data_IF_701689585706
#
_entry.id   IF_701689585706
#
_cell.length_a   1.000
_cell.length_b   1.000
_cell.length_c   1.000
_cell.angle_alpha   90.00
_cell.angle_beta   90.00
_cell.angle_gamma   90.00
#
_symmetry.space_group_name_H-M   'P 1'
#
loop_
_entity.id
_entity.type
_entity.pdbx_description
1 polymer ?
#
# COMPACT_ATOMS: atom_id res chain seq x y z
N UNK A 1 -14.69 -8.82 -3.12
CA UNK A 1 -14.07 -7.37 -3.07
C UNK A 1 -14.69 -6.65 -2.63
N UNK A 2 -14.10 -5.35 -1.76
CA UNK A 2 -14.85 -4.75 -0.41
C UNK A 2 -15.01 -3.43 -1.13
N UNK A 3 -16.48 -2.68 -1.08
CA UNK A 3 -16.28 -1.54 -1.40
C UNK A 3 -17.01 -0.19 0.27
N UNK A 4 -16.32 0.76 0.42
CA UNK A 4 -16.16 1.77 1.66
C UNK A 4 -17.48 3.11 1.25
N UNK A 5 -18.54 3.20 2.00
CA UNK A 5 -19.16 4.19 1.51
C UNK A 5 -19.01 5.65 2.79
N UNK A 6 -18.34 5.46 3.58
CA UNK A 6 -17.83 6.55 4.26
C UNK A 6 -18.44 5.99 5.70
N UNK A 7 -19.46 5.29 5.55
CA UNK A 7 -19.79 4.48 7.25
C UNK A 7 -20.22 3.00 7.39
N UNK A 8 -20.05 2.37 6.13
CA UNK A 8 -19.93 0.63 5.91
C UNK A 8 -18.66 0.48 5.10
N UNK A 9 -18.66 -0.96 5.13
CA UNK A 9 -18.19 -1.38 4.32
C UNK A 9 -19.23 -3.18 3.30
N UNK A 10 -19.14 -2.95 2.21
CA UNK A 10 -19.99 -4.13 1.61
C UNK A 10 -19.01 -4.71 1.20
N UNK A 11 -18.92 -6.29 1.76
CA UNK A 11 -18.00 -7.50 1.26
C UNK A 11 -18.76 -8.45 0.10
N UNK A 12 -18.29 -9.01 -1.15
CA UNK A 12 -18.58 -9.72 -1.97
C UNK A 12 -17.81 -11.08 -1.36
N UNK A 13 -17.98 -11.92 -1.15
CA UNK A 13 -17.46 -13.38 -0.84
C UNK A 13 -18.13 -14.82 -1.80
N UNK A 14 -17.22 -15.53 -2.20
CA UNK A 14 -17.71 -16.18 -2.87
C UNK A 14 -17.65 -17.82 -1.94
N UNK A 15 -18.60 -18.63 -1.65
CA UNK A 15 -18.69 -19.59 -0.88
C UNK A 15 -17.81 -21.24 -1.37
N UNK A 16 -16.93 -21.32 -0.68
CA UNK A 16 -16.04 -22.40 -1.49
C UNK A 16 -16.82 -23.76 -1.73
N UNK A 17 -17.19 -24.22 -0.94
CA UNK A 17 -18.46 -25.14 -1.53
C UNK A 17 -19.67 -25.15 -2.47
N UNK A 18 -20.38 -24.11 -2.49
CA UNK A 18 -21.68 -23.75 -2.91
C UNK A 18 -21.23 -22.98 -4.72
N UNK A 19 -20.19 -22.53 -4.52
CA UNK A 19 -19.85 -21.41 -5.69
C UNK A 19 -20.99 -19.87 -5.53
N UNK A 20 -21.48 -20.05 -4.72
CA UNK A 20 -22.17 -19.15 -4.82
C UNK A 20 -21.63 -17.47 -4.19
N UNK A 21 -22.14 -16.57 -4.31
CA UNK A 21 -21.54 -15.32 -4.02
C UNK A 21 -22.32 -14.92 -3.49
N UNK A 22 -21.98 -14.24 -2.00
CA UNK A 22 -22.94 -13.48 -1.06
C UNK A 22 -22.33 -11.88 -1.22
N UNK A 23 -23.22 -11.22 -0.44
CA UNK A 23 -22.28 -9.80 -0.20
C UNK A 23 -23.16 -9.02 1.38
N UNK A 24 -21.91 -8.76 2.39
CA UNK A 24 -22.42 -8.78 3.48
C UNK A 24 -22.31 -6.85 3.65
N UNK A 25 -22.91 -6.47 4.59
CA UNK A 25 -22.70 -5.06 4.58
C UNK A 25 -22.45 -4.93 6.17
N UNK A 26 -21.03 -4.37 6.44
CA UNK A 26 -20.88 -4.08 8.31
C UNK A 26 -20.56 -2.95 8.40
N UNK A 27 -21.22 -2.15 9.59
CA UNK A 27 -20.86 -0.81 9.71
C UNK A 27 -19.62 -0.80 10.24
N UNK A 28 -18.71 0.15 9.78
CA UNK A 28 -17.04 0.58 10.28
C UNK A 28 -17.05 1.64 10.92
N UNK A 29 -16.77 2.12 12.32
CA UNK A 29 -16.99 3.41 12.88
C UNK A 29 -15.53 3.78 12.41
N UNK A 30 -16.07 5.23 12.27
CA UNK A 30 -15.14 6.09 11.24
C UNK A 30 -13.60 6.13 12.59
N UNK A 31 -12.37 6.11 11.90
CA UNK A 31 -11.16 5.88 12.34
C UNK A 31 -11.38 7.73 13.62
N UNK A 32 -11.24 7.55 14.87
CA UNK A 32 -11.10 8.40 15.75
C UNK A 32 -10.15 9.65 15.46
N UNK A 33 -10.16 10.74 15.88
CA UNK A 33 -9.18 12.00 15.79
C UNK A 33 -7.82 11.62 16.77
N UNK A 34 -8.19 10.27 17.88
CA UNK A 34 -7.06 10.16 18.66
C UNK A 34 -6.30 8.73 17.78
N UNK A 35 -6.59 8.13 17.02
CA UNK A 35 -5.88 7.15 16.35
C UNK A 35 -5.36 7.86 15.00
N UNK A 36 -5.51 8.91 14.66
CA UNK A 36 -5.32 9.68 13.55
C UNK A 36 -3.83 10.63 14.07
N UNK A 37 -4.43 10.82 15.39
CA UNK A 37 -2.95 12.17 15.63
C UNK A 37 -1.80 10.82 16.56
N UNK A 38 -1.75 9.44 16.89
CA UNK A 38 -1.01 8.97 17.00
C UNK A 38 0.39 8.41 16.44
N UNK A 39 -0.04 9.01 15.14
CA UNK A 39 1.11 8.79 14.25
C UNK A 39 1.16 9.77 13.44
N UNK A 40 0.56 11.07 13.54
CA UNK A 40 0.50 11.92 12.58
C UNK A 40 1.53 12.79 12.04
N UNK A 41 2.81 12.59 13.07
CA UNK A 41 4.44 12.88 12.95
C UNK A 41 5.16 12.46 13.56
N UNK A 42 4.99 10.47 13.23
CA UNK A 42 6.13 9.78 13.88
C UNK A 42 6.73 9.54 12.21
N UNK A 43 8.19 9.35 12.45
CA UNK A 43 8.77 8.43 11.90
C UNK A 43 8.44 6.84 11.40
N UNK A 44 9.31 6.45 10.58
CA UNK A 44 9.31 5.15 10.44
C UNK A 44 9.84 4.45 11.63
N UNK A 45 10.71 5.08 12.36
CA UNK A 45 11.55 4.53 13.56
C UNK A 45 10.37 4.74 14.88
N UNK A 46 9.76 5.48 14.89
CA UNK A 46 9.06 6.39 16.10
C UNK A 46 7.99 4.77 16.21
N UNK A 47 7.39 4.48 14.77
CA UNK A 47 6.85 3.28 14.67
C UNK A 47 7.21 1.90 14.75
N UNK A 48 8.37 1.57 15.20
CA UNK A 48 8.57 0.00 15.01
C UNK A 48 8.72 -0.04 16.30
N UNK A 49 7.99 -1.57 16.84
CA UNK A 49 7.94 -1.90 18.00
C UNK A 49 8.42 -2.98 17.72
N UNK A 50 8.86 -3.53 19.34
CA UNK A 50 8.54 -5.02 19.51
C UNK A 50 7.62 -5.76 20.09
N UNK A 51 6.77 -6.78 19.39
CA UNK A 51 5.93 -7.46 20.29
C UNK A 51 6.33 -8.86 20.11
N UNK A 52 6.65 -9.68 21.50
CA UNK A 52 6.66 -10.81 21.84
C UNK A 52 8.20 -11.22 20.91
N UNK A 53 9.08 -10.13 20.91
CA UNK A 53 10.30 -10.45 20.54
C UNK A 53 10.44 -10.45 18.69
N UNK A 54 9.48 -9.92 18.74
CA UNK A 54 9.66 -10.11 16.84
C UNK A 54 9.34 -8.62 16.34
N UNK A 55 9.99 -7.94 15.98
CA UNK A 55 9.87 -6.58 15.29
C UNK A 55 8.77 -6.15 14.65
N UNK A 56 7.55 -5.14 14.91
CA UNK A 56 6.63 -5.10 14.35
C UNK A 56 6.33 -3.63 13.96
N UNK A 57 5.13 -2.93 13.31
CA UNK A 57 5.09 -1.74 12.57
C UNK A 57 3.77 -1.42 13.13
N UNK A 58 3.68 0.18 13.87
CA UNK A 58 2.45 0.84 13.59
C UNK A 58 2.06 1.18 12.82
N UNK A 59 1.13 0.75 12.20
CA UNK A 59 0.55 1.46 10.83
C UNK A 59 0.01 2.97 10.85
N UNK A 60 -0.28 4.14 9.76
CA UNK A 60 -1.03 4.81 9.79
C UNK A 60 -2.06 4.20 10.06
N UNK A 61 -2.74 5.01 10.61
CA UNK A 61 -4.71 4.99 10.34
C UNK A 61 -5.08 5.63 8.77
N UNK A 62 -5.78 4.67 8.47
CA UNK A 62 -6.60 4.79 7.30
C UNK A 62 -8.04 5.17 7.27
N UNK A 63 -8.45 6.46 7.03
CA UNK A 63 -9.63 7.04 7.05
C UNK A 63 -10.49 6.45 6.27
N UNK A 64 -9.85 6.30 5.18
CA UNK A 64 -10.69 5.63 3.50
C UNK A 64 -11.02 4.37 3.48
N UNK A 65 -10.66 3.69 3.88
CA UNK A 65 -10.91 1.68 4.20
C UNK A 65 -9.77 1.43 2.40
N UNK A 66 -9.19 1.91 2.35
CA UNK A 66 -8.93 2.05 1.07
C UNK A 66 -8.46 0.43 0.27
N UNK A 67 -8.59 -0.01 1.48
CA UNK A 67 -8.42 -2.17 1.02
C UNK A 67 -7.29 -2.08 -0.04
N UNK A 68 -7.60 -2.68 -1.24
CA UNK A 68 -6.36 -3.05 -2.11
C UNK A 68 -6.19 -1.57 -2.89
N UNK A 69 -6.07 -0.66 -2.98
CA UNK A 69 -5.78 0.42 -3.32
C UNK A 69 -4.85 1.50 -2.09
N UNK A 70 -4.83 0.69 -0.69
CA UNK A 70 -3.81 1.20 -0.13
C UNK A 70 -2.03 0.66 -0.46
N UNK A 71 -2.29 -0.25 -1.53
CA UNK A 71 -0.88 -0.76 -1.74
C UNK A 71 -0.33 0.12 -2.72
N UNK A 72 -1.23 1.34 -3.25
CA UNK A 72 -0.50 2.17 -4.47
C UNK A 72 -0.66 3.44 -3.48
N UNK A 73 -1.60 3.96 -2.95
CA UNK A 73 -1.87 5.60 -1.98
C UNK A 73 -1.49 5.81 -1.09
N UNK A 74 -1.02 4.85 -0.50
CA UNK A 74 -0.59 4.22 0.98
C UNK A 74 0.03 2.88 1.41
N UNK A 75 1.24 2.66 0.86
CA UNK A 75 1.94 1.13 0.59
C UNK A 75 3.12 0.85 2.03
N UNK A 76 2.28 1.50 3.13
CA UNK A 76 2.70 0.75 4.71
C UNK A 76 2.75 -0.50 4.84
N UNK A 77 1.74 -1.26 4.17
CA UNK A 77 1.79 -2.68 4.67
C UNK A 77 3.25 -3.43 3.93
N UNK A 78 3.57 -3.31 2.52
CA UNK A 78 4.74 -3.94 2.64
C UNK A 78 6.34 -2.92 2.77
N UNK A 79 6.03 -1.48 2.32
CA UNK A 79 7.15 -0.89 2.63
C UNK A 79 8.14 -0.70 3.68
N UNK A 80 7.41 -0.89 4.85
CA UNK A 80 7.92 -0.89 6.22
C UNK A 80 8.98 -2.10 6.17
N UNK A 81 8.75 -3.40 5.34
CA UNK A 81 9.49 -4.17 6.03
C UNK A 81 10.49 -4.50 4.46
N UNK A 82 10.22 -4.23 3.60
CA UNK A 82 10.94 -4.16 2.16
C UNK A 82 12.15 -3.26 2.81
N UNK A 83 11.54 -2.36 3.34
CA UNK A 83 12.91 -1.20 3.44
C UNK A 83 13.21 -1.16 5.21
N UNK A 84 12.97 -2.14 5.66
CA UNK A 84 13.07 -2.06 7.32
C UNK A 84 14.69 -1.45 7.73
N UNK A 85 15.44 -2.80 6.53
CA UNK A 85 17.38 -2.32 6.89
C UNK A 85 17.63 -1.33 6.04
N UNK A 86 18.18 -0.31 6.08
CA UNK A 86 18.89 0.70 5.22
C UNK A 86 19.59 0.15 4.07
N UNK A 87 20.74 -1.11 4.79
CA UNK A 87 21.38 -1.32 3.71
C UNK A 87 21.49 -2.31 2.36
N UNK A 88 19.89 -2.49 2.67
CA UNK A 88 19.39 -3.59 1.72
C UNK A 88 18.88 -2.63 0.83
N UNK A 89 18.54 -1.04 0.57
CA UNK A 89 17.54 -0.83 -0.83
C UNK A 89 18.85 0.65 -0.84
N UNK A 90 18.50 1.41 -2.21
CA UNK A 90 19.31 2.53 -2.12
C UNK A 90 18.00 3.37 -3.06
N UNK A 91 18.32 4.91 -3.04
CA UNK A 91 17.48 5.94 -4.40
C UNK A 91 18.43 5.68 -5.25
N UNK A 92 18.31 5.00 -6.35
CA UNK A 92 19.31 5.26 -7.75
C UNK A 92 19.20 5.82 -8.79
N UNK A 93 18.06 6.72 -8.89
CA UNK A 93 17.44 8.03 -9.37
C UNK A 93 16.18 8.35 -9.59
N UNK A 94 15.80 9.06 -11.03
CA UNK A 94 14.37 9.15 -10.98
C UNK A 94 13.63 8.69 -12.62
N UNK A 95 12.73 8.40 -12.55
CA UNK A 95 12.07 7.93 -13.93
C UNK A 95 10.53 8.41 -14.15
N UNK A 96 9.92 8.50 -15.18
CA UNK A 96 8.59 9.09 -15.57
C UNK A 96 7.77 7.68 -15.52
N UNK A 97 6.60 7.87 -14.65
CA UNK A 97 5.78 6.80 -14.54
C UNK A 97 4.25 7.25 -14.35
N UNK A 98 3.48 6.94 -15.29
CA UNK A 98 2.48 7.68 -15.25
C UNK A 98 2.04 9.51 -15.47
N UNK A 99 3.06 9.86 -16.32
CA UNK A 99 3.28 11.72 -16.35
C UNK A 99 3.67 12.49 -15.22
N UNK A 100 4.43 11.32 -14.08
CA UNK A 100 4.69 12.16 -12.83
C UNK A 100 6.46 11.37 -13.01
N UNK A 101 7.06 12.47 -12.93
CA UNK A 101 9.02 12.37 -12.22
C UNK A 101 8.67 11.64 -10.93
N UNK A 102 9.00 9.69 -10.84
CA UNK A 102 9.25 9.69 -9.40
C UNK A 102 10.46 9.34 -9.07
N UNK A 103 10.78 9.26 -7.55
CA UNK A 103 12.37 8.35 -7.50
C UNK A 103 12.10 7.05 -7.72
N UNK A 104 13.20 6.60 -7.88
CA UNK A 104 13.82 4.98 -8.34
C UNK A 104 14.43 4.43 -6.96
N UNK A 105 13.55 3.19 -6.58
CA UNK A 105 14.07 2.74 -4.94
C UNK A 105 14.37 1.63 -5.13
N UNK A 106 15.31 0.40 -5.81
CA UNK A 106 16.22 -0.28 -5.93
C UNK A 106 17.02 -1.31 -4.54
N UNK A 107 16.57 -2.63 -4.36
CA UNK A 107 17.13 -3.61 -3.42
C UNK A 107 16.74 -4.62 -3.00
N UNK A 108 16.65 -5.51 -1.84
CA UNK A 108 17.08 -6.68 -1.48
C UNK A 108 15.75 -7.22 -0.51
N UNK A 109 14.76 -8.28 -0.70
CA UNK A 109 14.59 -8.47 0.08
C UNK A 109 14.82 -9.46 0.88
N UNK A 110 14.44 -9.59 2.11
CA UNK A 110 15.00 -10.22 3.58
C UNK A 110 14.44 -11.48 3.21
N UNK A 111 14.86 -12.55 4.04
CA UNK A 111 14.20 -13.82 4.06
C UNK A 111 12.70 -14.21 3.94
N UNK A 112 12.13 -13.58 4.30
CA UNK A 112 10.67 -13.32 5.00
C UNK A 112 10.00 -12.97 3.64
N UNK A 113 10.52 -11.72 3.34
CA UNK A 113 9.45 -10.97 2.14
C UNK A 113 9.98 -11.95 0.89
N UNK A 114 11.09 -12.18 0.68
CA UNK A 114 11.31 -13.22 -0.33
C UNK A 114 10.48 -14.15 -0.65
N UNK A 115 10.32 -15.31 0.53
CA UNK A 115 9.18 -16.19 0.55
C UNK A 115 7.93 -15.49 0.39
N UNK A 116 7.61 -14.45 0.76
CA UNK A 116 6.33 -14.23 0.72
C UNK A 116 5.98 -13.90 -0.84
N UNK A 117 6.47 -13.12 -1.48
CA UNK A 117 6.73 -12.42 -2.50
C UNK A 117 7.45 -13.42 -3.61
N UNK A 118 7.51 -14.65 -3.22
CA UNK A 118 8.71 -15.70 -3.74
C UNK A 118 9.58 -14.84 -5.21
N UNK A 119 10.33 -13.76 -4.80
CA UNK A 119 11.51 -13.25 -5.45
C UNK A 119 12.30 -12.58 -4.35
N UNK A 120 13.46 -12.19 -4.70
CA UNK A 120 14.77 -11.71 -4.48
C UNK A 120 15.19 -10.21 -4.37
N UNK A 121 14.75 -9.15 -5.30
CA UNK A 121 14.97 -8.10 -5.62
C UNK A 121 13.88 -7.35 -6.04
N UNK A 122 13.63 -6.09 -5.57
CA UNK A 122 12.66 -4.82 -5.75
C UNK A 122 12.65 -4.11 -6.28
N UNK A 123 11.95 -3.45 -7.26
CA UNK A 123 11.82 -1.85 -7.50
C UNK A 123 10.69 -1.64 -7.32
N UNK A 124 10.61 0.22 -7.10
CA UNK A 124 9.77 1.19 -6.57
C UNK A 124 9.93 2.44 -7.38
N UNK A 125 9.33 2.87 -7.86
CA UNK A 125 8.71 4.23 -8.48
C UNK A 125 7.98 5.08 -7.60
N UNK A 126 8.08 5.79 -6.84
CA UNK A 126 7.26 6.86 -5.46
C UNK A 126 6.91 7.82 -5.91
N UNK A 127 6.01 8.64 -5.88
CA UNK A 127 5.90 10.47 -6.05
C UNK A 127 6.65 10.90 -4.68
N UNK A 128 7.98 11.71 -5.07
CA UNK A 128 8.61 12.30 -3.72
C UNK A 128 7.69 13.02 -3.26
N UNK A 129 6.88 13.59 -3.51
CA UNK A 129 5.71 14.92 -2.88
C UNK A 129 4.80 14.20 -1.75
N UNK A 130 4.58 13.13 -2.27
CA UNK A 130 3.44 12.19 -2.10
C UNK A 130 2.77 11.15 -1.24
N UNK A 131 4.68 10.42 -1.30
CA UNK A 131 4.32 8.90 -1.29
C UNK A 131 3.70 8.29 -1.96
N UNK A 132 2.81 8.36 -3.02
CA UNK A 132 2.46 7.35 -3.50
C UNK A 132 3.05 6.84 -4.52
N UNK A 133 3.04 5.23 -4.39
CA UNK A 133 3.95 4.19 -5.48
C UNK A 133 2.96 4.23 -6.65
N UNK A 134 3.92 4.51 -7.83
CA UNK A 134 3.33 4.60 -9.10
C UNK A 134 3.52 2.83 -9.66
N UNK A 135 4.73 2.61 -9.61
CA UNK A 135 5.50 1.27 -10.14
C UNK A 135 5.68 0.24 -8.93
N UNK A 136 5.67 -0.73 -8.94
CA UNK A 136 6.15 -1.77 -7.97
C UNK A 136 6.21 -2.43 -9.21
N UNK A 137 7.82 -3.69 -8.82
CA UNK A 137 8.28 -5.02 -9.38
C UNK A 137 8.78 -6.04 -8.04
N UNK A 138 8.86 -6.97 -8.02
CA UNK A 138 9.36 -8.12 -7.42
C UNK A 138 9.90 -9.28 -8.23
N UNK A 139 11.47 -9.18 -8.34
CA UNK A 139 11.69 -10.23 -9.32
C UNK A 139 12.11 -11.01 -8.00
N UNK A 140 12.09 -12.34 -9.06
CA UNK A 140 13.22 -13.16 -8.30
C UNK A 140 14.93 -13.39 -8.81
N UNK A 141 15.93 -14.29 -8.29
CA UNK A 141 17.52 -14.11 -7.99
C UNK A 141 17.63 -14.42 -9.84
N UNK A 142 16.44 -15.07 -10.46
CA UNK A 142 17.05 -15.02 -11.96
C UNK A 142 16.47 -14.14 -12.85
N UNK A 143 16.01 -12.87 -12.11
CA UNK A 143 15.66 -11.81 -13.07
C UNK A 143 13.88 -11.74 -13.20
N UNK A 144 13.27 -12.86 -13.51
CA UNK A 144 11.91 -13.06 -13.05
C UNK A 144 11.19 -12.46 -12.94
N UNK A 145 10.09 -11.74 -13.46
CA UNK A 145 8.89 -11.03 -12.90
C UNK A 145 7.83 -11.53 -11.84
N UNK A 146 8.03 -11.62 -10.86
CA UNK A 146 7.07 -12.40 -9.98
C UNK A 146 5.91 -12.00 -9.11
N UNK A 147 5.66 -10.35 -9.23
CA UNK A 147 4.69 -9.27 -8.58
C UNK A 147 5.12 -8.16 -9.11
N UNK A 148 4.33 -7.67 -9.35
CA UNK A 148 4.17 -6.06 -10.59
C UNK A 148 2.56 -5.14 -9.90
N UNK A 149 3.03 -3.63 -9.91
CA UNK A 149 2.02 -2.44 -9.86
C UNK A 149 2.26 -1.83 -10.49
N UNK A 150 1.50 -1.74 -11.59
CA UNK A 150 1.96 0.00 -12.68
C UNK A 150 0.48 0.93 -12.66
N UNK A 151 0.56 1.92 -12.80
CA UNK A 151 -0.09 2.98 -12.93
C UNK A 151 -0.34 3.29 -13.97
N UNK A 152 -1.81 3.67 -14.81
CA UNK A 152 -2.03 3.42 -16.06
C UNK A 152 -1.71 5.08 -16.06
N UNK A 153 -2.50 5.93 -15.34
CA UNK A 153 -2.64 7.13 -15.68
C UNK A 153 -2.91 7.44 -13.44
N UNK A 154 -2.99 8.89 -13.56
CA UNK A 154 -2.93 9.41 -12.27
C UNK A 154 -3.31 11.46 -12.67
N UNK A 155 -3.85 11.75 -11.66
CA UNK A 155 -4.17 13.13 -11.73
C UNK A 155 -3.80 13.41 -9.78
N UNK A 156 -2.97 14.18 -9.97
CA UNK A 156 -2.57 15.00 -8.38
C UNK A 156 -2.96 15.94 -8.08
N UNK A 157 -3.67 16.63 -7.30
CA UNK A 157 -4.37 18.17 -7.21
C UNK A 157 -5.10 18.72 -8.06
N UNK A 158 -5.39 17.78 -8.88
CA UNK A 158 -6.71 17.89 -9.97
C UNK A 158 -7.88 18.65 -9.50
N UNK A 159 -8.51 19.31 -9.80
CA UNK A 159 -9.70 19.98 -10.23
C UNK A 159 -10.67 18.92 -9.62
N UNK A 160 -11.34 18.76 -8.36
CA UNK A 160 -12.65 17.62 -8.26
C UNK A 160 -13.46 18.05 -8.97
N UNK A 161 -13.94 16.88 -10.15
CA UNK A 161 -15.31 16.84 -10.70
C UNK A 161 -16.26 16.41 -9.42
N UNK A 162 -17.42 17.44 -9.06
CA UNK A 162 -18.22 16.88 -8.09
C UNK A 162 -19.48 16.21 -8.33
N UNK A 163 -19.45 16.13 -10.21
CA UNK A 163 -20.65 15.22 -10.33
C UNK A 163 -20.30 13.87 -10.54
N UNK A 164 -18.95 13.70 -10.25
CA UNK A 164 -18.42 12.41 -10.08
C UNK A 164 -18.51 11.53 -8.83
N UNK A 165 -19.27 12.49 -7.64
CA UNK A 165 -19.83 11.83 -6.33
C UNK A 165 -20.78 12.26 -5.92
N UNK A 166 -21.96 11.40 -6.89
CA UNK A 166 -23.07 11.86 -6.40
C UNK A 166 -23.36 10.48 -6.31
N UNK A 167 -24.07 9.82 -4.71
CA UNK A 167 -24.79 9.37 -4.38
C UNK A 167 -25.90 9.16 -5.13
N UNK A 168 -26.53 8.05 -5.98
CA UNK A 168 -27.71 7.91 -6.61
C UNK A 168 -28.39 7.26 -5.58
#
# INVERSE_FOLDING_TARGET
MSLYDGDSIEVAYTIAKTKETKKEKFKIPKVSKEEKDATKNSTIKDRLIVMNGETSFIRKADPAHMGVAATSLLPQDFAGGFMEDPANWNIVGNEEVAGVQTVVIEGTLDEYYSSKYNGGNFKLNVDPNTGILLQMEVRDKAGELKRSLKTSSIKINGTLDESSFVIE
#
